data_IF_769302838913
#
_entry.id   IF_769302838913
#
_cell.length_a   1.000
_cell.length_b   1.000
_cell.length_c   1.000
_cell.angle_alpha   90.00
_cell.angle_beta   90.00
_cell.angle_gamma   90.00
#
_symmetry.space_group_name_H-M   'P 1'
#
loop_
_entity.id
_entity.type
_entity.pdbx_description
1 polymer ?
#
# COMPACT_ATOMS: atom_id res chain seq x y z
N UNK A 1 -10.27 -28.81 7.75
CA UNK A 1 -10.73 -27.20 6.55
C UNK A 1 -11.70 -26.17 6.85
N UNK A 2 -13.36 -26.70 7.26
CA UNK A 2 -14.23 -26.32 7.71
C UNK A 2 -14.58 -25.33 8.79
N UNK A 3 -13.66 -25.94 9.81
CA UNK A 3 -13.55 -25.06 11.41
C UNK A 3 -12.57 -23.82 11.47
N UNK A 4 -11.62 -24.19 10.66
CA UNK A 4 -10.35 -22.94 10.12
C UNK A 4 -10.82 -22.00 9.23
N UNK A 5 -11.67 -21.96 8.57
CA UNK A 5 -12.69 -20.77 7.49
C UNK A 5 -13.33 -20.25 8.31
N UNK A 6 -14.48 -20.87 9.50
CA UNK A 6 -15.12 -20.36 10.21
C UNK A 6 -14.08 -19.84 11.28
N UNK A 7 -13.31 -19.94 11.32
CA UNK A 7 -12.24 -19.10 12.82
C UNK A 7 -12.02 -17.52 12.30
N UNK A 8 -11.65 -17.93 10.90
CA UNK A 8 -10.88 -16.85 9.70
C UNK A 8 -11.78 -15.94 9.58
N UNK A 9 -13.17 -16.27 9.41
CA UNK A 9 -13.94 -15.37 9.12
C UNK A 9 -14.45 -15.01 10.35
N UNK A 10 -14.52 -15.59 11.70
CA UNK A 10 -15.02 -14.02 12.76
C UNK A 10 -13.79 -13.67 13.15
N UNK A 11 -12.45 -13.81 12.94
CA UNK A 11 -11.38 -13.01 12.85
C UNK A 11 -11.33 -11.36 12.17
N UNK A 12 -12.19 -11.84 11.01
CA UNK A 12 -12.15 -10.57 10.05
C UNK A 12 -13.36 -10.04 10.56
N UNK A 13 -14.33 -10.37 10.94
CA UNK A 13 -15.47 -9.91 11.05
C UNK A 13 -15.57 -8.62 12.61
N UNK A 14 -14.65 -9.40 13.19
CA UNK A 14 -14.31 -8.91 14.74
C UNK A 14 -13.09 -7.55 14.50
N UNK A 15 -12.20 -7.65 13.77
CA UNK A 15 -11.64 -7.09 13.54
C UNK A 15 -12.25 -5.39 12.74
N UNK A 16 -12.96 -6.09 11.30
CA UNK A 16 -13.69 -5.29 10.73
C UNK A 16 -14.67 -4.35 11.17
N UNK A 17 -14.01 -3.40 12.27
CA UNK A 17 -15.05 -2.57 12.72
C UNK A 17 -15.08 -1.21 11.92
N UNK A 18 -15.90 -0.11 11.63
CA UNK A 18 -15.81 0.84 11.03
C UNK A 18 -15.37 2.02 11.40
N UNK A 19 -15.75 1.77 13.22
CA UNK A 19 -14.95 3.05 13.87
C UNK A 19 -13.26 3.09 13.23
N UNK A 20 -12.55 2.20 13.51
CA UNK A 20 -11.17 1.84 13.52
C UNK A 20 -10.74 1.96 11.89
N UNK A 21 -11.52 1.36 10.88
CA UNK A 21 -11.02 1.43 9.79
C UNK A 21 -11.52 2.50 8.96
N UNK A 22 -12.05 3.98 9.79
CA UNK A 22 -12.61 5.07 9.12
C UNK A 22 -11.44 5.88 9.13
N UNK A 23 -10.82 6.19 10.50
CA UNK A 23 -9.70 7.08 10.68
C UNK A 23 -8.81 6.49 10.22
N UNK A 24 -8.23 5.13 9.63
CA UNK A 24 -7.12 4.84 9.57
C UNK A 24 -7.08 4.99 7.66
N UNK A 25 -8.42 4.85 7.52
CA UNK A 25 -8.72 4.94 6.02
C UNK A 25 -8.30 6.73 5.87
N UNK A 26 -9.05 7.30 6.23
CA UNK A 26 -8.84 8.81 6.32
C UNK A 26 -7.24 9.14 6.05
N UNK A 27 -6.55 8.95 7.32
CA UNK A 27 -4.97 9.28 7.54
C UNK A 27 -4.60 8.79 6.43
N UNK A 28 -4.79 8.12 5.99
CA UNK A 28 -3.77 7.26 4.63
C UNK A 28 -4.40 8.31 3.09
N UNK A 29 -5.54 8.77 3.25
CA UNK A 29 -6.32 9.11 2.27
C UNK A 29 -5.96 10.81 2.12
N UNK A 30 -5.85 11.40 3.67
CA UNK A 30 -5.60 12.61 3.60
C UNK A 30 -3.82 12.37 2.76
N UNK A 31 -2.95 11.89 3.41
CA UNK A 31 -1.60 11.79 3.23
C UNK A 31 -1.17 11.59 1.91
N UNK A 32 -1.93 10.50 1.14
CA UNK A 32 -1.80 10.20 -0.57
C UNK A 32 -2.03 11.51 -1.35
N UNK A 33 -3.46 12.08 -0.40
CA UNK A 33 -3.93 12.88 -1.45
C UNK A 33 -2.60 14.27 -1.33
N UNK A 34 -1.87 14.68 -0.20
CA UNK A 34 -0.70 15.47 -0.01
C UNK A 34 -0.07 15.23 -0.63
N UNK A 35 0.95 14.26 -0.93
CA UNK A 35 1.80 13.72 -1.73
C UNK A 35 1.80 13.66 -3.41
N UNK A 36 0.18 13.30 -3.60
CA UNK A 36 -0.01 13.19 -5.22
C UNK A 36 -0.53 14.18 -5.71
N UNK A 37 -1.37 15.52 -5.07
CA UNK A 37 -1.31 16.81 -5.38
C UNK A 37 -0.44 17.23 -6.66
N UNK A 38 0.96 17.48 -6.01
CA UNK A 38 2.24 18.13 -7.09
C UNK A 38 2.04 16.85 -8.13
N UNK A 39 1.79 15.60 -8.48
CA UNK A 39 2.12 15.16 -9.34
C UNK A 39 0.98 15.22 -10.29
N UNK A 40 -0.31 15.22 -9.73
CA UNK A 40 -1.79 15.48 -10.55
C UNK A 40 -1.67 16.95 -11.26
N UNK A 41 -0.98 18.07 -10.63
CA UNK A 41 -1.10 19.72 -10.94
C UNK A 41 0.15 19.16 -12.32
N UNK A 42 1.30 18.56 -12.18
CA UNK A 42 2.04 18.45 -12.84
C UNK A 42 1.71 17.68 -13.98
N UNK A 43 0.93 16.73 -14.22
CA UNK A 43 0.51 16.16 -15.52
C UNK A 43 -0.73 17.16 -16.25
N UNK A 44 -1.53 17.70 -15.29
CA UNK A 44 -1.89 18.68 -15.96
C UNK A 44 -1.53 19.64 -16.89
N UNK A 45 -0.26 20.70 -16.37
CA UNK A 45 -0.01 21.14 -16.58
C UNK A 45 1.05 21.15 -18.42
N UNK A 46 1.48 19.58 -17.93
CA UNK A 46 2.28 18.81 -19.26
C UNK A 46 1.63 18.19 -19.79
N UNK A 47 -0.19 17.95 -20.06
CA UNK A 47 -0.54 17.45 -20.52
C UNK A 47 -0.24 16.25 -20.94
N UNK A 48 0.53 15.15 -20.06
CA UNK A 48 1.29 14.04 -19.82
C UNK A 48 0.43 13.02 -19.10
N UNK A 49 0.58 11.73 -19.37
CA UNK A 49 0.17 10.21 -18.20
C UNK A 49 0.83 10.22 -17.48
N UNK A 50 0.97 9.48 -16.37
CA UNK A 50 1.65 8.40 -15.61
C UNK A 50 1.01 6.77 -16.31
N UNK A 51 2.25 5.81 -16.17
CA UNK A 51 2.22 4.54 -16.37
C UNK A 51 1.79 4.07 -14.76
N UNK A 52 0.93 2.75 -15.14
CA UNK A 52 0.41 2.46 -13.33
C UNK A 52 1.80 2.26 -12.67
N UNK A 53 2.86 2.01 -13.05
CA UNK A 53 4.20 1.80 -12.58
C UNK A 53 4.61 3.31 -11.51
N UNK A 54 4.14 3.84 -11.79
CA UNK A 54 4.13 5.20 -11.04
C UNK A 54 4.72 5.14 -9.43
N UNK A 55 3.61 3.85 -8.72
CA UNK A 55 3.13 3.20 -7.61
C UNK A 55 4.66 3.08 -6.68
N UNK A 56 5.48 2.44 -7.97
CA UNK A 56 7.02 2.12 -7.58
C UNK A 56 7.80 3.39 -7.33
N UNK A 57 7.77 4.29 -7.96
CA UNK A 57 8.25 5.86 -7.86
C UNK A 57 8.20 5.83 -6.13
N UNK A 58 6.62 6.46 -6.13
CA UNK A 58 6.32 6.89 -4.80
C UNK A 58 6.56 5.99 -3.67
N UNK A 59 6.52 4.44 -4.01
CA UNK A 59 7.24 3.81 -2.55
C UNK A 59 8.59 3.98 -2.61
N UNK A 60 9.38 4.03 -3.40
CA UNK A 60 11.02 4.91 -3.19
C UNK A 60 10.77 5.83 -2.10
N UNK A 61 9.96 6.58 -2.05
CA UNK A 61 10.04 8.08 -0.90
C UNK A 61 10.19 7.05 0.30
N UNK A 62 11.29 7.44 1.44
CA UNK A 62 11.57 6.96 2.83
C UNK A 62 10.43 7.36 3.43
N UNK A 63 9.93 8.70 3.51
CA UNK A 63 8.93 9.65 4.18
C UNK A 63 7.50 8.59 3.20
N UNK A 64 6.80 8.23 2.57
CA UNK A 64 5.78 7.55 2.10
C UNK A 64 5.74 6.62 2.80
N UNK A 65 6.66 5.06 2.65
CA UNK A 65 6.66 4.33 3.16
C UNK A 65 6.52 4.13 4.54
N UNK A 66 7.40 5.42 5.65
CA UNK A 66 7.34 5.54 7.07
C UNK A 66 5.69 5.43 7.34
N UNK A 67 4.99 6.42 6.92
CA UNK A 67 3.81 6.87 6.74
C UNK A 67 2.56 5.98 6.52
N UNK A 68 2.47 5.14 5.46
CA UNK A 68 1.85 4.19 4.88
C UNK A 68 1.90 2.85 6.26
N UNK A 69 3.60 2.89 6.98
CA UNK A 69 3.97 2.39 7.81
C UNK A 69 3.38 2.28 9.23
N UNK A 70 3.17 3.82 9.27
CA UNK A 70 2.43 4.23 10.72
C UNK A 70 1.13 3.27 10.49
N UNK A 71 0.49 3.39 8.85
CA UNK A 71 -1.06 3.35 8.88
C UNK A 71 -1.20 1.57 9.35
N UNK A 72 -0.38 1.34 8.67
CA UNK A 72 -0.42 -0.44 9.10
C UNK A 72 -0.02 -1.28 10.11
N UNK A 73 0.86 -0.05 11.54
CA UNK A 73 0.60 -0.30 12.80
C UNK A 73 -0.23 -0.11 13.15
N UNK A 74 -1.01 1.14 13.15
CA UNK A 74 -2.16 1.38 13.55
C UNK A 74 -3.35 0.14 12.96
N UNK A 75 -2.89 -0.11 11.84
CA UNK A 75 -4.17 -1.45 11.13
C UNK A 75 -4.47 -2.58 11.82
N UNK A 76 -2.85 -3.01 12.34
CA UNK A 76 -2.67 -4.32 12.97
C UNK A 76 -2.40 -4.22 14.64
N UNK A 77 -2.43 -2.66 15.51
CA UNK A 77 -1.97 -2.57 16.77
C UNK A 77 -3.00 -3.14 17.65
N UNK A 78 -4.69 -3.56 17.13
CA UNK A 78 -5.19 -4.57 17.42
C UNK A 78 -5.32 -6.08 17.49
N UNK A 79 -3.83 -6.23 17.61
CA UNK A 79 -4.03 -7.64 17.42
C UNK A 79 -4.76 -8.74 18.10
N UNK A 80 -5.23 -9.81 17.43
CA UNK A 80 -6.32 -10.69 18.10
C UNK A 80 -5.93 -11.51 19.51
N UNK A 81 -4.42 -11.34 19.94
CA UNK A 81 -3.67 -11.97 21.09
C UNK A 81 -4.67 -11.59 22.49
N UNK A 82 -5.43 -10.25 22.46
CA UNK A 82 -5.77 -9.83 23.85
C UNK A 82 -7.12 -9.85 24.29
N UNK A 83 -8.03 -10.58 23.05
CA UNK A 83 -9.97 -10.27 24.19
C UNK A 83 -9.75 -12.16 24.26
N UNK A 84 -11.02 -11.70 25.66
CA UNK A 84 -11.65 -12.75 25.62
C UNK A 84 -12.28 -14.16 24.92
N UNK A 85 -12.87 -13.40 24.06
CA UNK A 85 -13.07 -14.30 23.04
C UNK A 85 -12.44 -15.15 22.21
N UNK A 86 -11.21 -14.81 21.91
CA UNK A 86 -9.74 -15.37 21.88
C UNK A 86 -9.34 -16.81 22.31
N UNK A 87 -9.34 -16.67 23.91
CA UNK A 87 -9.02 -17.60 24.45
C UNK A 87 -10.26 -18.43 24.44
N UNK A 88 -11.56 -18.40 24.48
CA UNK A 88 -12.64 -19.09 24.11
C UNK A 88 -12.65 -19.59 22.86
N UNK A 89 -12.07 -19.51 21.90
CA UNK A 89 -11.66 -20.11 20.36
C UNK A 89 -10.60 -21.00 20.66
N UNK A 90 -9.36 -20.94 21.26
CA UNK A 90 -7.99 -21.18 21.22
C UNK A 90 -8.76 -22.75 22.02
N UNK A 91 -9.52 -22.87 23.23
CA UNK A 91 -10.14 -24.08 24.19
C UNK A 91 -10.93 -24.67 22.67
N UNK A 92 -11.91 -24.25 21.99
CA UNK A 92 -13.18 -25.04 21.20
C UNK A 92 -11.83 -25.49 19.73
N UNK A 93 -10.94 -24.51 19.46
CA UNK A 93 -10.61 -25.16 18.46
C UNK A 93 -9.09 -25.97 18.26
N UNK A 94 -8.70 -26.01 19.63
CA UNK A 94 -7.33 -26.42 19.70
C UNK A 94 -5.88 -25.11 19.03
N UNK A 95 -4.91 -25.21 19.99
CA UNK A 95 -4.06 -24.13 19.50
C UNK A 95 -3.69 -23.97 18.35
N UNK A 96 -2.87 -25.41 17.75
CA UNK A 96 -2.43 -25.37 16.31
C UNK A 96 -3.48 -24.59 15.54
N UNK A 97 -4.62 -25.27 15.51
CA UNK A 97 -5.89 -24.58 14.43
C UNK A 97 -5.90 -23.19 14.50
N UNK A 98 -6.05 -22.69 15.81
CA UNK A 98 -6.08 -21.24 16.03
C UNK A 98 -4.86 -20.67 15.41
N UNK A 99 -3.82 -20.48 15.42
CA UNK A 99 -2.57 -20.34 15.19
C UNK A 99 -2.58 -20.12 13.69
N UNK A 100 -2.53 -21.30 12.77
CA UNK A 100 -2.63 -21.56 11.61
C UNK A 100 -4.11 -20.86 11.21
N UNK A 101 -4.83 -20.22 12.05
CA UNK A 101 -5.93 -19.35 11.57
C UNK A 101 -5.67 -17.85 11.52
N UNK A 102 -4.47 -17.52 12.84
CA UNK A 102 -4.09 -16.32 12.91
C UNK A 102 -2.89 -15.68 11.45
N UNK A 103 -2.21 -16.49 11.60
CA UNK A 103 -1.51 -16.75 10.48
C UNK A 103 -1.53 -16.25 9.04
N UNK A 104 -2.72 -17.12 8.56
CA UNK A 104 -3.85 -16.65 7.60
C UNK A 104 -4.32 -15.87 7.33
N UNK A 105 -4.64 -15.29 8.55
CA UNK A 105 -5.52 -13.69 8.67
C UNK A 105 -4.21 -12.86 8.61
N UNK A 106 -3.38 -12.50 8.98
CA UNK A 106 -2.48 -11.67 8.99
C UNK A 106 -2.08 -11.71 7.61
N UNK A 107 -1.42 -12.38 6.57
CA UNK A 107 -1.17 -12.87 5.26
C UNK A 107 -2.50 -12.05 4.22
N UNK A 108 -3.54 -12.50 4.35
CA UNK A 108 -4.82 -12.36 3.88
C UNK A 108 -4.95 -10.51 3.88
N UNK A 109 -5.20 -10.11 5.07
CA UNK A 109 -5.08 -8.48 5.80
C UNK A 109 -4.16 -7.72 5.50
N UNK A 110 -2.82 -7.92 5.28
CA UNK A 110 -1.14 -7.42 4.93
C UNK A 110 -2.24 -7.15 3.41
N UNK A 111 -2.08 -7.93 2.69
CA UNK A 111 -2.46 -7.99 1.40
C UNK A 111 -3.12 -7.01 0.77
N UNK A 112 -4.31 -7.03 1.62
CA UNK A 112 -5.47 -6.52 1.44
C UNK A 112 -5.53 -4.97 1.24
N UNK A 113 -4.39 -4.38 2.71
CA UNK A 113 -3.93 -3.47 3.31
C UNK A 113 -2.95 -2.84 1.95
N UNK A 114 -2.35 -3.29 1.38
CA UNK A 114 -1.18 -3.29 0.14
C UNK A 114 -2.04 -3.07 -0.70
N UNK A 115 -2.97 -3.48 -1.19
CA UNK A 115 -3.92 -3.78 -2.27
C UNK A 115 -4.82 -1.70 -2.44
N UNK A 116 -5.50 -1.85 -1.07
CA UNK A 116 -5.88 -0.44 -0.49
C UNK A 116 -4.99 0.22 -0.75
N UNK A 117 -4.12 0.79 -0.61
CA UNK A 117 -2.95 2.14 -0.43
C UNK A 117 -2.68 2.05 -2.80
N UNK A 118 -2.45 0.72 -3.26
CA UNK A 118 -2.44 0.60 -4.31
C UNK A 118 -2.93 1.39 -5.14
N UNK A 119 -5.01 0.24 -4.88
CA UNK A 119 -5.81 1.53 -5.59
C UNK A 119 -5.95 2.81 -5.23
N UNK A 120 -5.85 3.05 -4.12
CA UNK A 120 -6.04 4.74 -3.37
C UNK A 120 -5.19 5.46 -4.49
N UNK A 121 -3.72 5.39 -4.74
CA UNK A 121 -2.50 5.94 -5.80
C UNK A 121 -3.63 5.99 -6.61
N UNK A 122 -3.65 4.81 -7.84
CA UNK A 122 -4.07 4.32 -9.02
C UNK A 122 -5.76 5.79 -8.82
N UNK A 123 -6.76 5.81 -7.89
CA UNK A 123 -7.53 6.44 -7.96
C UNK A 123 -7.48 7.90 -8.10
N UNK A 124 -6.64 8.20 -7.16
CA UNK A 124 -6.32 9.64 -6.64
C UNK A 124 -5.74 10.29 -8.21
N UNK A 125 -4.90 9.49 -8.60
CA UNK A 125 -4.45 9.96 -9.99
C UNK A 125 -5.29 10.10 -11.74
N UNK A 126 -5.94 9.64 -11.37
CA UNK A 126 -7.32 9.53 -12.48
C UNK A 126 -7.54 11.19 -12.62
N UNK A 127 -7.79 11.59 -13.71
CA UNK A 127 -7.69 10.90 -14.94
C UNK A 127 -6.34 10.65 -15.97
N UNK A 128 -4.66 10.80 -15.02
CA UNK A 128 -4.04 11.15 -15.66
C UNK A 128 -2.87 9.93 -15.39
N UNK A 129 -3.74 9.05 -15.81
CA UNK A 129 -3.06 7.21 -15.64
C UNK A 129 -3.03 6.61 -16.99
N UNK A 130 -2.01 6.10 -17.37
CA UNK A 130 -2.07 5.36 -18.27
C UNK A 130 -1.57 3.76 -17.99
N UNK A 131 -2.81 2.53 -18.80
CA UNK A 131 -2.27 1.29 -18.38
C UNK A 131 -1.17 0.36 -18.88
N UNK A 132 -0.55 1.66 -19.75
CA UNK A 132 1.01 1.40 -20.43
C UNK A 132 2.11 1.44 -19.26
N UNK A 133 2.33 -0.05 -19.85
CA UNK A 133 3.63 -0.62 -18.69
C UNK A 133 4.98 -0.88 -19.60
N UNK A 134 4.97 -0.63 -20.53
CA UNK A 134 6.27 -0.68 -21.64
C UNK A 134 7.70 0.92 -21.34
N UNK A 135 6.63 1.70 -20.71
CA UNK A 135 7.42 3.18 -20.55
C UNK A 135 7.14 3.82 -19.43
N UNK A 136 8.37 4.33 -18.57
CA UNK A 136 8.33 4.85 -18.11
C UNK A 136 7.65 6.55 -17.84
N UNK A 137 7.30 7.16 -19.44
CA UNK A 137 6.58 8.38 -19.57
C UNK A 137 7.46 9.33 -19.78
N UNK A 138 7.25 9.87 -20.79
CA UNK A 138 8.03 11.55 -20.94
C UNK A 138 8.62 12.36 -19.14
N UNK A 139 7.15 12.09 -18.58
CA UNK A 139 7.01 13.04 -17.65
C UNK A 139 7.73 12.45 -16.60
N UNK A 140 7.36 11.27 -16.03
CA UNK A 140 8.54 10.65 -14.93
C UNK A 140 10.16 10.32 -15.66
N UNK A 141 10.47 10.47 -16.74
CA UNK A 141 11.76 10.93 -17.57
C UNK A 141 12.05 11.64 -17.51
N UNK A 142 11.12 12.79 -17.58
CA UNK A 142 12.03 14.58 -17.42
C UNK A 142 12.11 14.48 -15.69
N UNK A 143 11.54 13.92 -15.05
CA UNK A 143 11.48 14.42 -14.04
C UNK A 143 12.97 13.53 -12.94
N UNK A 144 12.71 12.11 -13.67
CA UNK A 144 14.21 11.38 -13.31
C UNK A 144 15.54 12.14 -13.52
N UNK A 145 15.44 12.52 -15.07
CA UNK A 145 16.80 13.78 -15.43
C UNK A 145 16.94 15.01 -14.73
N UNK A 146 16.49 15.53 -13.76
CA UNK A 146 16.35 16.63 -13.16
C UNK A 146 16.13 18.14 -13.97
N UNK A 147 14.88 18.00 -15.37
CA UNK A 147 15.16 18.46 -16.45
C UNK A 147 13.86 19.45 -15.94
N UNK A 148 12.48 18.97 -15.16
CA UNK A 148 12.00 19.80 -14.34
C UNK A 148 12.33 19.94 -13.13
N UNK A 149 12.51 20.94 -12.44
CA UNK A 149 13.08 21.37 -10.93
C UNK A 149 11.76 20.76 -10.06
N UNK A 150 12.03 19.83 -9.19
CA UNK A 150 11.06 19.65 -8.51
C UNK A 150 10.73 20.32 -7.35
N UNK A 151 9.99 21.09 -6.80
CA UNK A 151 9.54 20.83 -5.77
C UNK A 151 10.47 19.98 -4.79
N UNK A 152 10.39 20.77 -3.47
CA UNK A 152 11.55 19.23 -2.17
C UNK A 152 10.07 18.46 -1.92
N UNK A 153 8.98 18.44 -1.95
CA UNK A 153 8.00 16.90 -2.27
C UNK A 153 8.26 16.33 -2.70
N UNK A 154 8.65 16.58 -4.05
CA UNK A 154 9.11 15.48 -5.61
C UNK A 154 10.41 15.37 -5.63
N UNK A 155 11.23 15.75 -4.54
CA UNK A 155 12.56 15.18 -5.02
C UNK A 155 12.97 14.14 -4.32
N UNK A 156 12.15 13.60 -3.36
CA UNK A 156 12.40 12.26 -2.08
C UNK A 156 12.05 10.80 -3.26
N UNK A 157 11.28 11.19 -4.09
CA UNK A 157 10.79 9.90 -5.18
C UNK A 157 11.05 9.36 -5.71
N UNK A 158 12.07 10.49 -6.47
CA UNK A 158 12.64 9.94 -8.04
C UNK A 158 14.24 9.70 -7.76
N UNK A 159 13.85 8.37 -7.76
CA UNK A 159 15.62 8.20 -8.20
C UNK A 159 15.97 7.85 -9.68
N UNK A 160 16.54 8.52 -9.90
CA UNK A 160 17.36 8.34 -11.24
C UNK A 160 18.10 6.92 -11.59
N UNK A 161 18.58 6.17 -10.25
CA UNK A 161 18.97 4.85 -10.73
C UNK A 161 17.85 3.67 -10.67
N UNK A 162 16.79 4.42 -10.37
CA UNK A 162 15.46 2.73 -10.20
C UNK A 162 14.99 3.05 -11.63
N UNK A 163 14.71 4.55 -12.18
CA UNK A 163 14.32 4.48 -13.98
C UNK A 163 15.89 3.38 -14.70
N UNK A 164 16.93 3.58 -14.26
CA UNK A 164 18.16 3.65 -15.51
C UNK A 164 18.28 1.64 -15.13
N UNK A 165 18.19 0.96 -13.95
CA UNK A 165 17.83 -0.38 -14.47
C UNK A 165 16.62 -1.36 -13.95
N UNK A 166 15.60 -0.78 -13.94
CA UNK A 166 14.12 -1.46 -13.99
C UNK A 166 13.57 -1.04 -14.94
N UNK A 167 13.06 -2.06 -15.91
CA UNK A 167 11.22 -1.93 -16.83
C UNK A 167 10.35 -1.43 -15.83
N UNK A 168 9.49 -0.78 -16.12
CA UNK A 168 8.29 -0.37 -15.51
C UNK A 168 7.04 -1.50 -14.98
N UNK A 169 7.51 -2.16 -15.77
CA UNK A 169 6.69 -3.44 -15.32
C UNK A 169 7.33 -4.25 -13.92
N UNK A 170 8.59 -4.66 -14.10
CA UNK A 170 9.71 -5.38 -13.08
C UNK A 170 9.68 -4.67 -12.20
N UNK A 171 9.78 -3.25 -12.05
CA UNK A 171 9.55 -2.36 -11.05
C UNK A 171 8.33 -2.12 -10.05
N UNK A 172 7.20 -2.12 -10.71
CA UNK A 172 6.15 -2.29 -10.21
C UNK A 172 5.89 -3.93 -9.48
N UNK A 173 5.88 -5.12 -9.99
CA UNK A 173 6.14 -5.93 -9.24
C UNK A 173 6.69 -5.93 -8.05
N UNK A 174 8.49 -6.07 -8.13
CA UNK A 174 9.30 -5.95 -7.36
C UNK A 174 8.68 -4.66 -5.99
N UNK A 175 8.32 -3.60 -6.68
CA UNK A 175 8.18 -2.98 -5.18
C UNK A 175 6.48 -3.57 -4.39
N UNK A 176 5.80 -4.44 -5.32
CA UNK A 176 4.49 -4.71 -4.27
C UNK A 176 4.62 -6.04 -3.29
N UNK A 177 5.52 -6.57 -3.65
CA UNK A 177 6.41 -7.87 -3.45
C UNK A 177 7.14 -7.04 -1.71
N UNK A 178 7.93 -6.79 -2.43
CA UNK A 178 8.91 -5.78 -1.00
C UNK A 178 7.81 -4.99 -0.25
N UNK A 179 7.01 -4.38 -0.58
CA UNK A 179 5.83 -3.56 0.07
C UNK A 179 4.92 -4.43 0.77
N UNK A 180 4.55 -5.63 0.95
CA UNK A 180 3.65 -6.73 1.46
C UNK A 180 4.81 -7.44 2.01
N UNK A 181 5.71 -7.63 2.03
CA UNK A 181 6.73 -8.37 3.25
C UNK A 181 6.90 -7.43 3.75
N UNK A 182 6.99 -5.86 3.70
CA UNK A 182 7.77 -4.84 4.87
C UNK A 182 6.08 -4.90 5.58
N UNK A 183 5.04 -5.42 4.82
CA UNK A 183 3.66 -4.41 5.85
C UNK A 183 3.46 -6.01 6.72
N UNK A 184 3.81 -7.29 6.22
CA UNK A 184 3.63 -8.38 6.79
C UNK A 184 4.80 -8.43 8.11
N UNK A 185 5.91 -8.47 8.03
CA UNK A 185 6.80 -8.26 9.49
C UNK A 185 6.83 -7.33 10.48
#
# INVERSE_FOLDING_TARGET
MMSIMRALSLHIRQQWTWKRLLPIGLYLLMYSLIVLLPYRRLAAQYQESYPLSIVAILMGSYWYVAIVMIGAILFFSVLPFRNSFQFWLVIKLGYARWMISQVVYVIVSSLAFVCFNVMLIWLLLLPHLNIRLHSWGKLLNALGQARIRPNEMLQGAIQEVAMQYYTPSSALIQTLLLFWLLVIL
#
